data_IF_016230058972
#
_entry.id   IF_016230058972
#
_cell.length_a   1.000
_cell.length_b   1.000
_cell.length_c   1.000
_cell.angle_alpha   90.00
_cell.angle_beta   90.00
_cell.angle_gamma   90.00
#
_symmetry.space_group_name_H-M   'P 1'
#
loop_
_entity.id
_entity.type
_entity.pdbx_description
1 polymer ?
#
# COMPACT_ATOMS: atom_id res chain seq x y z
N UNK A 1 -20.83 -17.57 6.89
CA UNK A 1 -21.02 -16.67 5.00
C UNK A 1 -19.26 -16.55 4.64
N UNK A 2 -18.99 -16.12 3.80
CA UNK A 2 -17.72 -15.86 3.45
C UNK A 2 -17.54 -14.07 3.78
N UNK A 3 -16.30 -14.15 4.57
CA UNK A 3 -15.40 -12.45 4.97
C UNK A 3 -14.37 -12.43 4.61
N UNK A 4 -14.03 -11.20 4.49
CA UNK A 4 -13.44 -10.68 4.01
C UNK A 4 -12.14 -10.04 5.41
N UNK A 5 -10.89 -10.34 5.78
CA UNK A 5 -10.22 -9.37 7.18
C UNK A 5 -8.69 -9.34 6.57
N UNK A 6 -7.80 -8.42 7.57
CA UNK A 6 -7.13 -7.85 7.14
C UNK A 6 -6.09 -8.86 8.23
N UNK A 7 -5.14 -8.97 7.76
CA UNK A 7 -3.83 -10.12 8.36
C UNK A 7 -2.56 -9.51 8.30
N UNK A 8 -2.06 -9.28 9.84
CA UNK A 8 -1.04 -8.54 10.00
C UNK A 8 -0.30 -9.75 10.87
N UNK A 9 1.08 -10.14 10.38
CA UNK A 9 1.84 -11.03 11.45
C UNK A 9 3.45 -10.69 11.20
N UNK A 10 2.90 -9.88 13.05
CA UNK A 10 3.95 -8.67 13.27
C UNK A 10 5.05 -9.68 13.81
N UNK A 11 5.99 -10.22 13.30
CA UNK A 11 7.22 -10.87 13.36
C UNK A 11 8.30 -10.80 12.86
N UNK A 12 9.37 -11.40 12.97
CA UNK A 12 10.54 -10.92 12.22
C UNK A 12 10.29 -12.97 11.35
N UNK A 13 9.03 -12.77 10.56
CA UNK A 13 9.04 -13.76 9.24
C UNK A 13 9.94 -14.56 8.06
N UNK A 14 9.91 -13.36 7.33
CA UNK A 14 11.05 -13.71 5.93
C UNK A 14 12.51 -12.73 5.97
N UNK A 15 13.26 -12.95 5.35
CA UNK A 15 14.43 -12.61 4.89
C UNK A 15 14.75 -12.81 3.58
N UNK A 16 14.94 -11.42 2.58
CA UNK A 16 15.33 -11.29 1.35
C UNK A 16 17.08 -11.47 1.60
N UNK A 17 17.85 -12.42 1.64
CA UNK A 17 19.31 -12.07 2.21
C UNK A 17 20.40 -12.03 0.72
N UNK A 18 21.05 -11.16 0.80
CA UNK A 18 21.94 -11.37 -0.07
C UNK A 18 23.37 -11.97 -0.47
N UNK A 19 23.48 -12.62 -1.55
CA UNK A 19 24.50 -13.32 -2.13
C UNK A 19 25.51 -13.17 -1.23
N UNK A 20 26.70 -13.78 -0.83
CA UNK A 20 27.99 -12.98 0.38
C UNK A 20 29.19 -12.78 -1.10
N UNK A 21 29.12 -11.43 -1.32
CA UNK A 21 30.47 -11.12 -2.01
C UNK A 21 31.75 -11.60 -2.76
N UNK A 22 32.07 -12.59 -1.47
CA UNK A 22 33.14 -14.00 -2.14
C UNK A 22 32.28 -14.50 -3.14
N UNK A 23 31.18 -14.94 -3.80
CA UNK A 23 30.68 -15.79 -4.25
C UNK A 23 30.23 -14.88 -5.43
N UNK A 24 30.16 -13.54 -5.21
CA UNK A 24 29.56 -12.60 -6.36
C UNK A 24 30.71 -11.38 -6.02
N UNK A 25 31.86 -11.65 -6.76
CA UNK A 25 32.70 -10.08 -6.60
C UNK A 25 32.29 -9.06 -6.85
N UNK A 26 31.63 -9.05 -8.05
CA UNK A 26 31.53 -7.75 -9.07
C UNK A 26 29.94 -7.17 -7.98
N UNK A 27 29.50 -7.67 -7.38
CA UNK A 27 28.37 -7.09 -6.99
C UNK A 27 28.84 -5.46 -6.57
N UNK A 28 29.54 -4.61 -6.48
CA UNK A 28 29.22 -3.21 -6.46
C UNK A 28 29.66 -2.59 -7.51
N UNK A 29 30.08 -3.50 -8.57
CA UNK A 29 29.56 -2.85 -10.12
C UNK A 29 29.09 -2.50 -10.72
N UNK A 30 28.07 -3.04 -9.87
CA UNK A 30 26.38 -2.80 -10.55
C UNK A 30 25.60 -4.66 -10.63
N UNK A 31 24.72 -4.54 -9.80
CA UNK A 31 24.00 -6.06 -10.06
C UNK A 31 22.47 -5.84 -10.62
N UNK A 32 22.52 -7.02 -11.92
CA UNK A 32 21.03 -6.75 -12.23
C UNK A 32 20.14 -7.78 -11.59
N UNK A 33 19.26 -7.53 -10.75
CA UNK A 33 17.93 -7.93 -10.29
C UNK A 33 17.42 -8.97 -11.02
N UNK A 34 17.36 -10.22 -10.89
CA UNK A 34 16.20 -11.40 -11.36
C UNK A 34 15.33 -11.16 -10.34
N UNK A 35 14.27 -9.96 -10.32
CA UNK A 35 12.91 -10.76 -9.86
C UNK A 35 11.97 -11.68 -9.64
N UNK A 36 12.26 -12.60 -10.00
CA UNK A 36 11.37 -14.57 -10.28
C UNK A 36 12.57 -15.04 -9.59
N UNK A 37 13.86 -14.79 -9.07
CA UNK A 37 14.63 -15.39 -8.29
C UNK A 37 15.43 -14.89 -7.41
N UNK A 38 15.93 -13.61 -7.04
CA UNK A 38 16.68 -12.91 -6.44
C UNK A 38 15.92 -12.24 -5.22
N UNK A 39 14.51 -12.20 -5.35
CA UNK A 39 13.31 -11.59 -4.81
C UNK A 39 12.86 -12.27 -3.86
N UNK A 40 12.83 -13.89 -4.33
CA UNK A 40 12.15 -14.72 -3.28
C UNK A 40 12.82 -15.24 -1.56
N UNK A 41 11.82 -15.01 -0.55
CA UNK A 41 12.36 -14.80 0.73
C UNK A 41 12.23 -16.02 1.42
N UNK A 42 13.45 -16.13 2.04
CA UNK A 42 13.55 -16.96 3.26
C UNK A 42 12.39 -17.39 4.00
N UNK A 43 11.43 -18.20 4.14
CA UNK A 43 10.34 -18.25 5.41
C UNK A 43 11.11 -19.52 6.38
N UNK A 44 12.15 -20.58 6.20
CA UNK A 44 12.37 -21.36 6.70
C UNK A 44 12.74 -22.75 6.23
N UNK A 45 13.53 -23.59 6.81
CA UNK A 45 14.17 -24.68 6.25
C UNK A 45 12.69 -25.67 5.32
N UNK A 46 13.74 -27.13 5.09
CA UNK A 46 12.89 -27.66 4.79
C UNK A 46 12.02 -28.34 4.98
N UNK A 47 12.36 -28.38 6.49
CA UNK A 47 11.21 -28.95 7.11
C UNK A 47 9.74 -28.03 7.38
N UNK A 48 10.03 -26.90 7.33
CA UNK A 48 8.79 -25.67 7.37
C UNK A 48 8.41 -25.78 5.85
N UNK A 49 8.21 -27.13 4.85
CA UNK A 49 7.75 -27.25 3.66
C UNK A 49 6.11 -27.62 4.07
N UNK A 50 5.45 -26.48 3.18
CA UNK A 50 4.20 -26.68 3.54
C UNK A 50 3.24 -25.75 4.97
N UNK A 51 4.50 -25.31 5.57
CA UNK A 51 3.43 -24.39 7.23
C UNK A 51 2.98 -23.42 6.64
N UNK A 52 3.16 -22.42 6.01
CA UNK A 52 2.56 -21.11 5.82
C UNK A 52 1.33 -21.15 5.53
N UNK A 53 0.57 -22.03 4.83
CA UNK A 53 -1.03 -21.98 4.53
C UNK A 53 -1.91 -22.07 6.35
N UNK A 54 -0.83 -23.03 7.27
CA UNK A 54 -1.58 -23.35 8.27
C UNK A 54 -1.03 -21.99 9.28
N UNK A 55 -0.18 -21.39 8.69
CA UNK A 55 0.09 -20.77 9.36
C UNK A 55 -1.36 -19.41 9.54
N UNK A 56 -1.37 -19.29 8.18
CA UNK A 56 -2.30 -18.09 7.94
C UNK A 56 -3.57 -18.28 8.49
N UNK A 57 -3.83 -19.28 8.02
CA UNK A 57 -5.11 -19.96 9.04
C UNK A 57 -4.87 -19.69 10.02
N UNK A 58 -4.31 -20.02 10.74
CA UNK A 58 -4.47 -19.81 11.97
C UNK A 58 -4.26 -18.50 12.33
N UNK A 59 -3.10 -17.19 11.48
CA UNK A 59 -3.97 -15.99 11.85
C UNK A 59 -4.99 -15.32 11.69
N UNK A 60 -5.43 -15.88 10.35
CA UNK A 60 -6.94 -15.39 10.12
C UNK A 60 -8.05 -15.83 10.94
N UNK A 61 -7.70 -17.06 12.11
CA UNK A 61 -8.75 -17.78 12.59
C UNK A 61 -10.00 -18.12 12.19
N UNK A 62 -9.84 -19.11 10.87
CA UNK A 62 -10.54 -19.96 9.81
C UNK A 62 -9.49 -19.64 8.51
N UNK A 63 -10.46 -20.85 7.74
CA UNK A 63 -9.93 -21.55 6.06
C UNK A 63 -9.81 -20.39 5.64
N UNK A 64 -8.69 -20.06 4.74
CA UNK A 64 -8.33 -19.53 4.03
C UNK A 64 -8.90 -19.97 2.90
N UNK A 65 -9.94 -18.63 1.97
CA UNK A 65 -10.28 -18.90 0.56
C UNK A 65 -9.64 -18.82 -0.56
N UNK A 66 -8.96 -17.10 -0.53
CA UNK A 66 -8.12 -16.61 -1.03
C UNK A 66 -7.16 -15.60 -0.30
N UNK A 67 -6.36 -15.15 -0.56
CA UNK A 67 -5.28 -14.23 -0.23
C UNK A 67 -4.96 -13.14 -1.05
N UNK A 68 -4.77 -11.66 -0.78
CA UNK A 68 -3.55 -10.83 -1.76
C UNK A 68 -3.08 -10.74 -0.15
N UNK A 69 -1.62 -10.78 -0.06
CA UNK A 69 -0.64 -10.33 0.54
C UNK A 69 0.71 -9.76 0.09
N UNK A 70 1.43 -8.25 0.71
CA UNK A 70 2.51 -8.15 0.54
C UNK A 70 3.62 -8.43 1.65
N UNK A 71 4.88 -8.09 1.19
CA UNK A 71 6.02 -7.77 2.31
C UNK A 71 5.68 -6.68 2.51
N UNK A 72 6.35 -6.03 3.93
CA UNK A 72 6.61 -4.85 4.25
C UNK A 72 7.77 -4.80 5.06
N UNK A 73 8.77 -3.86 5.06
CA UNK A 73 9.60 -4.12 6.23
C UNK A 73 9.17 -3.45 7.79
N UNK A 74 9.65 -4.39 8.33
CA UNK A 74 9.18 -4.04 10.21
C UNK A 74 10.28 -2.92 10.48
N UNK A 75 11.00 -2.51 9.81
CA UNK A 75 11.51 -1.26 10.53
C UNK A 75 11.06 -0.16 10.50
N UNK A 76 10.79 0.38 11.98
CA UNK A 76 10.30 1.44 11.94
C UNK A 76 10.75 3.17 11.57
N UNK A 77 9.68 3.79 11.11
CA UNK A 77 10.14 5.02 10.48
C UNK A 77 11.07 5.74 11.52
N UNK A 78 12.10 6.70 11.30
CA UNK A 78 13.17 7.14 11.88
C UNK A 78 12.83 9.02 11.61
N UNK A 79 13.50 9.87 12.39
CA UNK A 79 13.59 11.34 12.16
C UNK A 79 15.39 11.08 12.23
N UNK A 80 15.89 11.73 11.80
CA UNK A 80 17.34 11.85 11.38
C UNK A 80 18.35 13.13 10.89
N UNK A 81 19.15 13.41 10.93
CA UNK A 81 20.06 14.54 10.53
C UNK A 81 20.52 15.44 11.21
N UNK A 82 21.21 16.32 11.54
CA UNK A 82 22.25 17.16 12.26
C UNK A 82 21.11 17.89 13.30
N UNK A 83 20.08 18.18 12.51
CA UNK A 83 19.42 19.17 13.38
C UNK A 83 17.85 18.50 13.16
N UNK A 84 17.89 17.36 13.03
CA UNK A 84 16.98 16.09 12.68
C UNK A 84 15.60 16.76 11.47
N UNK A 85 16.63 17.38 10.37
CA UNK A 85 15.80 17.57 9.40
C UNK A 85 15.32 16.46 8.24
N UNK A 86 15.24 15.05 8.63
CA UNK A 86 15.41 14.24 7.85
C UNK A 86 13.94 13.20 8.17
N UNK A 87 13.02 12.76 7.45
CA UNK A 87 12.41 11.66 7.62
C UNK A 87 12.61 10.22 7.07
N UNK A 88 12.83 9.08 7.50
CA UNK A 88 13.11 7.74 6.21
C UNK A 88 11.51 6.76 7.16
N UNK A 89 11.05 6.74 6.12
CA UNK A 89 9.77 5.44 6.50
C UNK A 89 9.84 4.12 5.38
N UNK A 90 9.53 3.06 5.79
CA UNK A 90 8.43 2.71 4.48
C UNK A 90 7.05 3.57 4.05
N UNK A 91 6.80 3.06 2.69
CA UNK A 91 6.11 3.73 1.98
C UNK A 91 5.48 5.01 2.25
N UNK A 92 6.32 6.08 2.36
CA UNK A 92 6.30 7.51 2.02
C UNK A 92 5.94 7.69 1.02
N UNK A 93 5.90 7.38 -0.46
CA UNK A 93 5.17 7.75 -1.35
C UNK A 93 4.37 6.30 -1.66
N UNK A 94 2.88 6.80 -1.35
CA UNK A 94 2.56 7.94 -1.24
C UNK A 94 1.43 8.23 -0.16
N UNK A 95 2.18 7.35 1.20
CA UNK A 95 1.08 7.24 2.12
C UNK A 95 1.37 8.79 2.89
N UNK A 96 2.70 9.31 2.64
CA UNK A 96 2.68 10.79 3.24
C UNK A 96 1.79 11.76 2.70
N UNK A 97 1.73 11.87 1.39
CA UNK A 97 0.79 12.46 0.90
C UNK A 97 -1.20 12.31 1.02
N UNK A 98 -1.13 10.70 1.19
CA UNK A 98 -2.31 10.36 1.57
C UNK A 98 -2.61 10.93 3.23
N UNK A 99 -1.76 10.94 3.74
CA UNK A 99 -1.58 11.28 5.66
C UNK A 99 -2.31 12.82 4.94
N UNK A 100 -1.48 13.79 4.98
CA UNK A 100 -0.83 14.76 5.44
C UNK A 100 -2.25 15.58 4.29
N UNK A 101 -2.89 15.00 3.04
CA UNK A 101 -4.57 15.40 3.12
C UNK A 101 -5.47 15.23 3.70
N UNK A 102 -5.49 14.09 4.44
CA UNK A 102 -6.30 13.60 4.98
C UNK A 102 -6.24 14.36 6.24
N UNK A 103 -5.01 14.92 7.07
CA UNK A 103 -5.34 15.91 8.36
C UNK A 103 -5.36 17.17 7.94
N UNK A 104 -4.86 17.48 6.96
CA UNK A 104 -5.66 18.94 6.05
C UNK A 104 -7.42 18.44 5.84
N UNK A 105 -8.36 17.46 5.52
CA UNK A 105 -9.18 17.53 4.96
C UNK A 105 -10.41 17.47 6.65
N UNK A 106 -9.54 16.63 7.58
CA UNK A 106 -10.47 16.64 8.78
C UNK A 106 -10.22 18.09 9.82
N UNK A 107 -8.66 19.17 9.38
CA UNK A 107 -9.00 20.34 10.21
C UNK A 107 -9.46 21.32 9.12
N UNK A 108 -9.96 21.32 8.03
CA UNK A 108 -10.98 22.28 7.70
C UNK A 108 -11.83 22.75 7.69
N UNK A 109 -12.25 24.43 7.49
CA UNK A 109 -13.25 24.65 8.22
C UNK A 109 -14.68 24.72 7.80
N UNK A 110 -15.61 25.54 7.55
CA UNK A 110 -16.86 25.72 6.41
C UNK A 110 -16.32 26.27 5.31
N UNK A 111 -16.45 25.72 4.10
CA UNK A 111 -16.24 25.62 2.42
C UNK A 111 -17.49 25.96 2.16
N UNK A 112 -17.12 27.36 0.92
CA UNK A 112 -18.25 27.74 -0.52
C UNK A 112 -18.52 26.50 -1.11
N UNK A 113 -17.38 25.56 -1.32
CA UNK A 113 -17.67 24.26 -1.98
C UNK A 113 -17.78 23.00 -1.09
N UNK A 114 -18.46 21.98 -1.35
CA UNK A 114 -18.23 20.64 -1.05
C UNK A 114 -16.85 19.93 -0.98
N UNK A 115 -16.29 20.10 0.09
CA UNK A 115 -14.52 19.39 0.19
C UNK A 115 -14.68 17.66 -0.13
N UNK A 116 -13.89 17.44 -0.86
CA UNK A 116 -13.63 16.37 -1.47
C UNK A 116 -12.42 15.42 -1.13
N UNK A 117 -12.34 14.33 -0.42
CA UNK A 117 -10.95 13.55 -0.55
C UNK A 117 -10.32 12.19 -1.11
N UNK A 118 -10.27 12.15 -1.80
CA UNK A 118 -9.98 10.78 -2.43
C UNK A 118 -8.28 10.23 -2.63
N UNK A 119 -8.26 8.64 -2.42
CA UNK A 119 -7.18 8.20 -2.13
C UNK A 119 -7.48 7.00 -3.21
N UNK A 120 -6.73 6.50 -3.90
CA UNK A 120 -7.02 5.76 -4.71
C UNK A 120 -5.65 4.50 -4.48
N UNK A 121 -6.17 3.05 -5.50
CA UNK A 121 -5.27 2.16 -5.50
C UNK A 121 -4.74 1.89 -6.50
N UNK A 122 -3.62 1.56 -6.71
CA UNK A 122 -3.06 0.71 -8.08
C UNK A 122 -2.43 1.74 -9.00
N UNK A 123 -1.90 2.85 -8.00
CA UNK A 123 -1.21 3.72 -9.31
C UNK A 123 0.00 4.12 -9.95
N UNK A 124 0.90 2.70 -8.92
CA UNK A 124 2.18 2.18 -8.96
C UNK A 124 1.91 1.24 -10.45
N UNK A 125 1.19 0.85 -10.65
CA UNK A 125 0.67 -0.01 -11.92
C UNK A 125 -0.24 0.74 -13.07
N UNK A 126 -0.63 2.08 -13.03
CA UNK A 126 -0.84 2.70 -13.94
C UNK A 126 -2.59 3.22 -13.54
N UNK A 127 -3.21 2.78 -12.42
CA UNK A 127 -4.28 3.55 -12.12
C UNK A 127 -5.59 2.59 -12.76
N UNK A 128 -5.61 1.22 -13.59
CA UNK A 128 -6.31 1.23 -14.41
C UNK A 128 -7.04 -0.17 -13.76
N UNK A 129 -7.51 0.26 -12.84
CA UNK A 129 -8.01 -1.03 -11.55
C UNK A 129 -9.89 -0.46 -11.45
N UNK A 130 -10.29 -1.00 -11.17
CA UNK A 130 -11.98 -0.55 -10.56
C UNK A 130 -11.71 0.39 -8.85
N UNK A 131 -10.60 0.35 -8.40
CA UNK A 131 -10.44 1.16 -7.35
C UNK A 131 -8.93 2.07 -7.49
N UNK A 132 -8.83 2.23 -8.78
CA UNK A 132 -7.74 2.80 -9.40
C UNK A 132 -8.03 4.42 -9.64
N UNK A 133 -7.54 5.64 -10.13
CA UNK A 133 -7.65 6.76 -10.40
C UNK A 133 -8.68 6.85 -11.57
N UNK A 134 -8.08 5.90 -12.33
CA UNK A 134 -8.61 5.57 -14.02
C UNK A 134 -9.98 5.06 -13.87
N UNK A 135 -10.42 4.64 -12.71
CA UNK A 135 -12.17 3.89 -13.08
C UNK A 135 -12.87 5.58 -12.95
N UNK A 136 -14.06 4.69 -13.25
CA UNK A 136 -15.44 5.88 -12.75
C UNK A 136 -16.11 6.07 -11.79
N UNK A 137 -15.09 5.23 -10.72
CA UNK A 137 -15.68 5.93 -8.87
C UNK A 137 -15.76 7.09 -8.21
N UNK A 138 -14.55 8.19 -8.89
CA UNK A 138 -15.01 9.49 -8.61
C UNK A 138 -15.95 10.01 -9.30
N UNK A 139 -16.59 9.90 -10.69
CA UNK A 139 -16.91 10.16 -11.60
C UNK A 139 -18.45 9.71 -10.99
N UNK A 140 -18.68 8.47 -10.80
CA UNK A 140 -19.62 7.99 -10.18
C UNK A 140 -20.45 8.63 -8.64
N UNK A 141 -19.79 8.96 -8.05
CA UNK A 141 -19.92 9.21 -6.71
C UNK A 141 -19.67 10.82 -6.82
N UNK A 142 -19.09 11.59 -7.18
CA UNK A 142 -19.88 12.76 -7.95
C UNK A 142 -20.81 12.96 -8.23
N UNK A 143 -21.92 12.09 -9.11
CA UNK A 143 -22.64 12.29 -9.63
C UNK A 143 -23.71 12.40 -8.80
N UNK A 144 -23.90 10.74 -7.95
CA UNK A 144 -24.64 10.66 -7.60
C UNK A 144 -25.13 11.73 -6.13
N UNK A 145 -23.89 12.42 -5.70
CA UNK A 145 -24.00 13.70 -4.72
C UNK A 145 -24.52 14.23 -4.78
N UNK A 146 -24.27 14.76 -6.32
CA UNK A 146 -25.24 15.61 -7.00
C UNK A 146 -26.57 15.85 -7.20
N UNK A 147 -26.75 14.59 -7.47
CA UNK A 147 -28.12 13.92 -7.68
C UNK A 147 -29.11 14.37 -6.49
N UNK A 148 -28.31 13.39 -5.09
CA UNK A 148 -28.70 13.41 -4.19
C UNK A 148 -28.97 15.11 -3.90
N UNK A 149 -28.49 16.05 -3.83
CA UNK A 149 -28.35 17.11 -3.64
C UNK A 149 -28.93 18.37 -4.80
N UNK A 150 -29.70 17.67 -5.52
CA UNK A 150 -30.22 18.41 -6.60
C UNK A 150 -29.63 19.48 -7.24
N UNK A 151 -27.94 19.05 -7.46
CA UNK A 151 -27.18 19.99 -8.15
C UNK A 151 -26.83 19.67 -9.71
N UNK A 152 -26.33 20.42 -10.24
CA UNK A 152 -25.54 20.40 -12.10
C UNK A 152 -24.53 19.89 -11.61
N UNK A 153 -24.34 18.59 -11.93
CA UNK A 153 -23.07 17.89 -12.36
C UNK A 153 -22.07 18.85 -13.45
N UNK A 154 -22.42 19.27 -14.35
CA UNK A 154 -21.84 19.99 -15.04
C UNK A 154 -21.37 21.35 -15.20
N UNK A 155 -22.12 21.95 -14.24
CA UNK A 155 -21.57 23.25 -13.32
C UNK A 155 -20.69 23.51 -12.29
N UNK A 156 -20.63 22.09 -11.51
CA UNK A 156 -20.33 22.14 -10.30
C UNK A 156 -19.08 21.24 -11.02
N UNK A 157 -18.54 20.74 -11.97
CA UNK A 157 -17.64 20.05 -12.39
C UNK A 157 -16.36 21.18 -13.22
N UNK A 158 -17.46 22.12 -13.55
CA UNK A 158 -17.01 23.24 -14.09
C UNK A 158 -16.03 24.46 -13.63
N UNK A 159 -16.68 24.86 -12.09
CA UNK A 159 -16.00 25.67 -11.17
C UNK A 159 -14.70 24.52 -10.28
N UNK A 160 -14.72 23.49 -10.49
CA UNK A 160 -13.36 22.96 -10.07
C UNK A 160 -11.98 23.14 -10.11
#
# INVERSE_FOLDING_TARGET
GVETKLLDIDRDLLLIPNVAIHMNRQANEGYKWNPAVDTLPLIGSAGAAGKLPALLEKEAGGKILGHDLYLYIRQKASVWGVDEEYISSAALDDLECAWGCTQGFLKSGDSASIPVLCVFDSEEVGSVSPQGAGSSLLEDTLGRICDGLKLNRGRMLAQS
#
